data_IF_108492418597
#
_entry.id   IF_108492418597
#
_cell.length_a   1.000
_cell.length_b   1.000
_cell.length_c   1.000
_cell.angle_alpha   90.00
_cell.angle_beta   90.00
_cell.angle_gamma   90.00
#
_symmetry.space_group_name_H-M   'P 1'
#
loop_
_entity.id
_entity.type
_entity.pdbx_description
1 polymer ?
#
# COMPACT_ATOMS: atom_id res chain seq x y z
N UNK A 1 21.45 89.66 3.78
CA UNK A 1 21.00 89.59 4.77
C UNK A 1 20.49 88.19 5.50
N UNK A 2 21.28 87.23 6.26
CA UNK A 2 20.66 85.79 6.49
C UNK A 2 19.35 85.45 6.77
N UNK A 3 18.34 84.48 6.67
CA UNK A 3 17.81 84.04 7.37
C UNK A 3 17.90 82.85 8.72
N UNK A 4 17.35 83.16 9.84
CA UNK A 4 17.36 82.22 10.66
C UNK A 4 16.92 80.47 10.54
N UNK A 5 17.39 80.02 11.69
CA UNK A 5 17.78 78.41 11.39
C UNK A 5 16.45 77.73 11.54
N UNK A 6 16.76 76.33 10.58
CA UNK A 6 15.84 75.22 10.68
C UNK A 6 15.68 74.71 11.70
N UNK A 7 14.54 74.80 11.84
CA UNK A 7 13.81 73.73 13.37
C UNK A 7 13.63 72.07 12.81
N UNK A 8 13.35 71.11 13.59
CA UNK A 8 14.10 69.60 13.04
C UNK A 8 12.41 69.11 12.52
N UNK A 9 12.78 68.39 11.18
CA UNK A 9 11.61 67.25 11.07
C UNK A 9 12.10 66.17 11.89
N UNK A 10 10.81 66.03 12.79
CA UNK A 10 10.64 64.73 13.58
C UNK A 10 10.61 63.37 12.51
N UNK A 11 11.67 62.47 12.73
CA UNK A 11 10.93 61.42 11.93
C UNK A 11 9.72 60.67 12.33
N UNK A 12 9.23 60.66 10.40
CA UNK A 12 8.16 59.71 10.09
C UNK A 12 8.57 58.50 10.44
N UNK A 13 7.99 58.28 11.60
CA UNK A 13 8.03 56.05 11.40
C UNK A 13 6.94 55.62 10.41
N UNK A 14 7.94 55.09 9.18
CA UNK A 14 7.21 54.20 8.33
C UNK A 14 6.90 53.07 9.11
N UNK A 15 6.20 52.10 9.38
CA UNK A 15 6.47 50.85 9.91
C UNK A 15 7.03 49.98 8.62
N UNK A 16 7.79 49.55 8.37
CA UNK A 16 8.74 48.50 7.79
C UNK A 16 7.61 47.58 6.99
N UNK A 17 7.37 47.63 6.03
CA UNK A 17 6.30 46.26 5.41
C UNK A 17 6.95 44.97 6.10
N UNK A 18 5.50 44.44 6.73
CA UNK A 18 6.20 42.73 7.12
C UNK A 18 6.49 42.13 5.46
N UNK A 19 7.77 41.56 5.71
CA UNK A 19 8.18 40.67 4.08
C UNK A 19 7.18 39.57 3.91
N UNK A 20 6.57 40.10 2.47
CA UNK A 20 5.26 38.61 2.27
C UNK A 20 6.50 37.49 2.12
N UNK A 21 6.34 36.59 2.99
CA UNK A 21 6.50 35.38 2.79
C UNK A 21 5.72 34.47 1.53
N UNK A 22 6.64 34.41 0.42
CA UNK A 22 5.66 33.67 -0.77
C UNK A 22 5.35 32.22 -0.69
N UNK A 23 4.20 32.04 -0.31
CA UNK A 23 3.74 30.92 -0.34
C UNK A 23 4.52 29.31 -0.80
N UNK A 24 5.24 28.42 -0.73
CA UNK A 24 5.76 27.29 -1.38
C UNK A 24 4.99 27.25 -2.38
N UNK A 25 5.53 26.72 -4.12
CA UNK A 25 4.13 26.33 -4.76
C UNK A 25 3.45 24.84 -4.14
N UNK A 26 1.97 25.29 -4.60
CA UNK A 26 1.24 23.90 -4.07
C UNK A 26 2.15 23.09 -5.29
N UNK A 27 2.14 21.53 -4.35
CA UNK A 27 2.39 20.53 -5.08
C UNK A 27 1.59 19.93 -6.56
N UNK A 28 2.06 19.60 -7.46
CA UNK A 28 0.87 19.07 -7.96
C UNK A 28 0.87 17.80 -7.82
N UNK A 29 -0.41 17.39 -7.71
CA UNK A 29 -1.14 16.27 -8.06
C UNK A 29 -0.75 15.60 -8.59
N UNK A 30 -0.20 14.72 -8.03
CA UNK A 30 0.20 12.93 -8.34
C UNK A 30 -0.73 12.62 -9.18
N UNK A 31 -0.66 11.94 -10.23
CA UNK A 31 -1.72 11.63 -10.67
C UNK A 31 -2.46 10.34 -10.67
N UNK A 32 -3.53 9.72 -10.52
CA UNK A 32 -3.89 8.44 -9.55
C UNK A 32 -3.34 7.39 -10.19
N UNK A 33 -2.79 6.34 -9.19
CA UNK A 33 -2.06 5.30 -9.93
C UNK A 33 -3.30 4.12 -9.67
N UNK A 34 -3.57 3.31 -11.04
CA UNK A 34 -4.50 1.83 -10.19
C UNK A 34 -3.90 1.18 -9.33
N UNK A 35 -4.71 0.60 -8.54
CA UNK A 35 -4.77 -0.51 -7.30
C UNK A 35 -5.47 -1.40 -7.77
N UNK A 36 -4.66 -2.56 -7.45
CA UNK A 36 -5.30 -4.34 -7.29
C UNK A 36 -5.56 -4.64 -5.93
N UNK A 37 -6.43 -5.13 -5.08
CA UNK A 37 -6.74 -5.79 -4.02
C UNK A 37 -6.75 -7.05 -4.47
N UNK A 38 -5.80 -7.98 -4.01
CA UNK A 38 -5.61 -9.52 -4.11
C UNK A 38 -5.73 -9.75 -2.43
N UNK A 39 -6.67 -10.90 -2.03
CA UNK A 39 -6.90 -11.43 -1.08
C UNK A 39 -7.06 -13.05 -0.76
N UNK A 40 -6.60 -13.38 -0.61
CA UNK A 40 -5.63 -14.80 -0.28
C UNK A 40 -6.37 -15.68 1.02
N UNK A 41 -6.36 -16.14 0.87
CA UNK A 41 -6.93 -17.44 2.75
C UNK A 41 -6.05 -18.27 2.57
N UNK A 42 -4.98 -17.98 3.76
CA UNK A 42 -3.70 -18.48 4.04
C UNK A 42 -3.99 -18.58 5.57
N UNK A 43 -3.87 -19.91 5.80
CA UNK A 43 -3.75 -20.48 7.40
C UNK A 43 -3.27 -19.70 8.33
N UNK A 44 -3.91 -19.48 9.45
CA UNK A 44 -3.42 -18.58 10.70
C UNK A 44 -2.04 -18.83 11.16
N UNK A 45 -1.68 -20.41 10.93
CA UNK A 45 -0.38 -21.06 11.57
C UNK A 45 0.73 -20.94 10.65
N UNK A 46 0.57 -20.40 9.44
CA UNK A 46 1.40 -20.14 7.80
C UNK A 46 2.56 -18.91 8.56
N UNK A 47 3.62 -18.91 8.52
CA UNK A 47 4.79 -18.33 8.78
C UNK A 47 4.94 -17.75 7.65
N UNK A 48 4.34 -17.16 7.21
CA UNK A 48 4.70 -16.25 5.56
C UNK A 48 5.83 -15.11 6.03
N UNK A 49 5.57 -14.43 7.14
CA UNK A 49 6.54 -13.14 7.16
C UNK A 49 7.87 -13.36 7.18
N UNK A 50 8.12 -14.48 7.49
CA UNK A 50 10.07 -15.59 7.70
C UNK A 50 9.83 -16.29 6.44
N UNK A 51 10.26 -14.93 5.32
CA UNK A 51 11.22 -16.00 4.24
C UNK A 51 11.79 -17.21 4.48
N UNK A 52 12.54 -17.79 5.45
CA UNK A 52 13.46 -18.90 5.54
C UNK A 52 12.93 -20.00 6.00
N UNK A 53 11.57 -19.90 6.57
CA UNK A 53 10.56 -20.51 6.44
C UNK A 53 10.22 -21.44 5.64
N UNK A 54 9.57 -22.68 5.70
CA UNK A 54 8.91 -23.65 4.83
C UNK A 54 7.68 -23.09 3.98
N UNK A 55 7.05 -22.17 4.90
CA UNK A 55 5.85 -20.88 4.37
C UNK A 55 6.14 -19.88 3.29
N UNK A 56 7.50 -19.26 4.49
CA UNK A 56 7.49 -18.14 3.58
C UNK A 56 8.27 -17.95 2.23
N UNK A 57 9.06 -19.65 1.71
CA UNK A 57 9.40 -19.48 0.62
C UNK A 57 8.13 -19.43 -0.73
N UNK A 58 7.37 -20.34 -0.55
CA UNK A 58 6.54 -20.23 -1.64
C UNK A 58 5.53 -18.96 -1.33
N UNK A 59 5.44 -18.49 -0.47
CA UNK A 59 4.92 -16.83 -0.37
C UNK A 59 5.57 -16.00 -1.10
N UNK A 60 7.09 -16.00 -0.92
CA UNK A 60 7.74 -14.89 -1.31
C UNK A 60 7.80 -15.14 -3.02
N UNK A 61 7.88 -16.63 -3.36
CA UNK A 61 7.65 -17.19 -4.86
C UNK A 61 6.83 -16.51 -5.07
N UNK A 62 5.42 -16.27 -4.66
CA UNK A 62 4.63 -15.99 -5.48
C UNK A 62 4.38 -14.42 -5.20
N UNK A 63 5.29 -13.70 -4.48
CA UNK A 63 4.82 -12.16 -4.63
C UNK A 63 6.27 -12.02 -5.72
N UNK A 64 6.99 -12.64 -5.86
CA UNK A 64 8.15 -12.48 -7.26
C UNK A 64 7.36 -12.45 -8.41
N UNK A 65 6.59 -13.58 -8.81
CA UNK A 65 5.79 -13.66 -9.93
C UNK A 65 4.52 -12.33 -10.05
N UNK A 66 3.66 -12.06 -8.68
CA UNK A 66 3.28 -10.47 -9.42
C UNK A 66 4.16 -9.40 -9.23
N UNK A 67 5.58 -9.00 -8.91
CA UNK A 67 6.40 -8.05 -9.19
C UNK A 67 6.83 -8.08 -10.41
N UNK A 68 7.06 -9.49 -10.91
CA UNK A 68 7.75 -9.57 -12.66
C UNK A 68 7.17 -9.13 -13.78
N UNK A 69 5.24 -8.87 -13.35
CA UNK A 69 4.11 -8.91 -14.31
C UNK A 69 4.47 -7.33 -15.28
N UNK A 70 4.18 -7.40 -16.19
CA UNK A 70 4.57 -5.81 -16.94
C UNK A 70 3.69 -4.70 -15.79
N UNK A 71 4.43 -3.88 -16.15
CA UNK A 71 4.18 -2.17 -15.01
C UNK A 71 4.13 -2.77 -13.92
N UNK A 72 4.63 -3.30 -13.33
CA UNK A 72 4.70 -3.39 -11.72
C UNK A 72 5.06 -2.18 -10.90
N UNK A 73 4.76 -1.41 -10.25
CA UNK A 73 5.36 0.06 -9.41
C UNK A 73 5.27 -0.68 -8.02
N UNK A 74 4.88 -1.18 -7.40
CA UNK A 74 4.67 -1.50 -5.90
C UNK A 74 3.63 -2.16 -5.75
N UNK A 75 4.15 -3.05 -4.40
CA UNK A 75 3.35 -4.07 -3.64
C UNK A 75 3.82 -3.69 -2.09
N UNK A 76 2.46 -3.81 -1.58
CA UNK A 76 2.10 -3.62 0.00
C UNK A 76 1.42 -5.14 0.36
N UNK A 77 2.16 -5.58 1.31
CA UNK A 77 1.07 -7.13 2.08
C UNK A 77 0.58 -6.87 3.26
N UNK A 78 -0.29 -7.55 4.10
CA UNK A 78 -0.46 -7.77 5.39
C UNK A 78 -1.12 -8.95 5.66
N UNK A 79 -1.27 -9.49 6.65
CA UNK A 79 -2.19 -10.10 7.17
C UNK A 79 -3.00 -9.47 8.13
N UNK A 80 -4.48 -9.54 8.41
CA UNK A 80 -5.19 -9.36 8.74
C UNK A 80 -4.85 -9.28 10.89
N UNK A 81 -5.05 -8.20 11.59
CA UNK A 81 -4.65 -8.94 12.79
C UNK A 81 -5.98 -8.83 13.42
N UNK A 82 -7.22 -8.75 12.92
CA UNK A 82 -8.37 -9.24 13.83
C UNK A 82 -8.48 -10.80 14.11
N UNK A 83 -8.72 -11.42 15.38
CA UNK A 83 -9.08 -12.95 15.44
C UNK A 83 -10.05 -13.63 14.31
N UNK A 84 -11.27 -12.95 13.88
CA UNK A 84 -12.32 -13.30 13.14
C UNK A 84 -11.82 -13.48 11.79
N UNK A 85 -10.07 -12.79 11.59
CA UNK A 85 -9.70 -12.57 9.63
C UNK A 85 -8.62 -12.78 9.68
N UNK A 86 -7.91 -13.65 10.63
CA UNK A 86 -6.45 -14.26 10.40
C UNK A 86 -6.07 -14.73 9.30
N UNK A 87 -6.72 -15.33 8.88
CA UNK A 87 -6.51 -16.04 7.72
C UNK A 87 -6.41 -15.36 6.61
N UNK A 88 -6.97 -14.04 6.23
CA UNK A 88 -6.93 -13.14 5.35
C UNK A 88 -5.53 -12.51 5.50
N UNK A 89 -4.81 -12.92 4.22
CA UNK A 89 -3.86 -11.45 3.85
C UNK A 89 -3.76 -11.23 2.62
N UNK A 90 -3.73 -9.51 2.31
CA UNK A 90 -4.20 -8.60 1.73
C UNK A 90 -3.00 -8.29 1.14
N UNK A 91 -2.93 -8.70 -0.62
CA UNK A 91 -1.96 -7.58 -1.35
C UNK A 91 -2.20 -6.74 -2.19
N UNK A 92 -1.60 -5.53 -1.85
CA UNK A 92 -1.97 -4.24 -2.86
C UNK A 92 -0.89 -4.04 -3.65
N UNK A 93 -1.59 -4.67 -5.35
CA UNK A 93 -0.57 -4.27 -6.28
C UNK A 93 -0.62 -3.04 -6.86
N UNK A 94 -0.12 -2.29 -7.39
CA UNK A 94 -0.02 -0.97 -8.20
C UNK A 94 1.24 -1.34 -9.71
N UNK A 95 0.24 -0.71 -10.51
CA UNK A 95 0.23 -0.72 -11.83
C UNK A 95 0.30 0.37 -12.75
N UNK A 96 0.87 0.03 -13.91
CA UNK A 96 0.92 1.70 -14.90
C UNK A 96 -0.55 1.84 -15.62
N UNK A 97 -1.15 0.69 -15.75
CA UNK A 97 -2.39 0.56 -16.01
C UNK A 97 -3.85 -0.67 -15.70
N UNK A 98 -4.87 0.24 -15.98
CA UNK A 98 -5.69 -0.99 -15.41
C UNK A 98 -5.49 -2.10 -16.27
N UNK A 99 -5.68 -2.46 -17.46
CA UNK A 99 -5.66 -2.99 -18.28
C UNK A 99 -4.53 -4.25 -17.41
N UNK A 100 -3.32 -4.08 -17.17
CA UNK A 100 -2.30 -5.03 -17.14
C UNK A 100 -3.13 -5.87 -15.59
N UNK A 101 -3.94 -5.08 -14.90
CA UNK A 101 -4.05 -6.23 -14.21
C UNK A 101 -5.39 -7.03 -14.71
N UNK A 102 -6.25 -6.53 -14.99
CA UNK A 102 -7.31 -7.63 -15.70
C UNK A 102 -6.37 -8.27 -16.66
N UNK A 103 -5.23 -8.59 -17.11
CA UNK A 103 -4.72 -9.40 -18.18
C UNK A 103 -3.99 -10.48 -17.30
N UNK A 104 -3.21 -10.04 -16.15
CA UNK A 104 -2.97 -10.83 -15.18
C UNK A 104 -3.76 -11.87 -14.53
N UNK A 105 -4.79 -11.88 -14.26
CA UNK A 105 -5.73 -12.82 -13.74
C UNK A 105 -5.98 -13.82 -14.81
N UNK A 106 -6.34 -14.19 -15.90
CA UNK A 106 -6.29 -15.36 -16.83
C UNK A 106 -4.96 -15.82 -17.30
N UNK A 107 -3.81 -14.92 -16.71
CA UNK A 107 -2.62 -15.43 -17.13
C UNK A 107 -2.21 -16.80 -16.43
N UNK A 108 -0.79 -17.24 -17.53
CA UNK A 108 -0.53 -18.19 -16.87
C UNK A 108 0.37 -18.14 -15.13
N UNK A 109 1.21 -16.99 -15.28
CA UNK A 109 1.19 -16.45 -14.15
C UNK A 109 0.50 -16.65 -12.45
N UNK A 110 -0.79 -16.17 -12.89
CA UNK A 110 -1.48 -16.37 -11.92
C UNK A 110 -1.90 -18.08 -11.84
N UNK A 111 -2.20 -19.03 -12.53
CA UNK A 111 -2.09 -19.96 -12.52
C UNK A 111 -1.03 -20.68 -11.51
N UNK A 112 0.55 -20.65 -11.72
CA UNK A 112 1.61 -20.63 -11.24
C UNK A 112 1.70 -20.02 -10.13
N UNK A 113 0.82 -18.91 -9.39
CA UNK A 113 0.92 -18.60 -8.51
C UNK A 113 -0.20 -18.97 -7.37
N UNK A 114 -0.88 -19.34 -8.06
CA UNK A 114 -2.24 -20.06 -7.28
C UNK A 114 -1.45 -21.69 -6.93
N UNK A 115 -0.61 -22.12 -7.75
CA UNK A 115 -0.06 -23.61 -7.52
C UNK A 115 0.80 -23.66 -6.35
N UNK A 116 2.02 -22.41 -6.56
CA UNK A 116 2.57 -22.09 -5.18
C UNK A 116 2.07 -21.92 -4.23
N UNK A 117 0.81 -21.12 -3.45
CA UNK A 117 0.12 -21.07 -2.55
C UNK A 117 -0.76 -22.08 -1.84
N UNK A 118 -1.41 -23.21 -2.66
CA UNK A 118 -1.82 -24.13 -2.58
C UNK A 118 -1.51 -24.78 -1.07
N UNK A 119 -0.35 -25.17 -0.74
CA UNK A 119 -0.46 -25.50 0.28
C UNK A 119 0.08 -25.06 1.54
N UNK A 120 -0.67 -23.16 1.17
CA UNK A 120 -0.85 -22.37 2.71
C UNK A 120 -2.23 -22.20 2.86
N UNK A 121 -2.89 -22.56 1.99
CA UNK A 121 -4.39 -22.80 2.34
C UNK A 121 -5.18 -23.59 3.48
N UNK A 122 -6.17 -23.05 4.30
CA UNK A 122 -6.35 -23.82 5.21
C UNK A 122 -6.97 -25.28 4.87
N UNK A 123 -6.70 -26.74 5.44
CA UNK A 123 -6.90 -28.02 4.83
C UNK A 123 -8.86 -27.52 5.30
N UNK A 124 -9.69 -28.04 4.14
CA UNK A 124 -10.84 -28.11 4.46
C UNK A 124 -11.16 -29.14 5.86
N UNK A 125 -11.91 -28.38 6.52
CA UNK A 125 -12.04 -28.76 7.60
C UNK A 125 -12.71 -30.35 7.55
N UNK A 126 -11.66 -31.45 7.78
CA UNK A 126 -12.24 -32.85 7.68
C UNK A 126 -13.46 -32.89 8.75
N UNK A 127 -15.24 -33.18 8.07
CA UNK A 127 -16.34 -33.57 8.56
C UNK A 127 -16.67 -33.73 9.75
N UNK A 128 -15.56 -34.11 10.90
CA UNK A 128 -15.53 -34.77 11.77
C UNK A 128 -16.25 -34.52 13.45
N UNK A 129 -16.33 -33.69 13.49
CA UNK A 129 -17.06 -32.65 14.15
C UNK A 129 -18.42 -32.24 13.81
N UNK A 130 -19.12 -33.05 13.42
CA UNK A 130 -20.63 -33.07 13.60
C UNK A 130 -21.16 -33.04 14.47
N UNK A 131 -21.55 -33.31 15.93
CA UNK A 131 -22.68 -34.02 16.75
C UNK A 131 -24.06 -34.50 16.10
N UNK A 132 -23.98 -34.94 15.64
CA UNK A 132 -25.60 -35.81 15.74
C UNK A 132 -26.44 -35.20 16.59
N UNK A 133 -27.46 -34.28 16.29
CA UNK A 133 -28.32 -34.20 17.08
C UNK A 133 -29.54 -35.00 16.27
N UNK A 134 -29.79 -35.98 17.53
CA UNK A 134 -30.59 -36.92 17.86
C UNK A 134 -31.73 -36.14 18.14
N UNK A 135 -32.89 -35.72 17.78
CA UNK A 135 -33.76 -34.81 18.63
C UNK A 135 -35.32 -35.02 17.67
#
# INVERSE_FOLDING_TARGET
MPDPPSSPKSPSNQPSNPTQIASPPLAHPTPPQPAQILTFIIRPSARIEDARTSDGEPWTQALDIIREWPGFRALYWGRRVEIEDEEKVQVVVFRDKISQHHAFLPSGRWVSLQQLLEPLYPSSPTQKDRPQRMG
#
